data_IF_770559936652
#
_entry.id   IF_770559936652
#
_cell.length_a   1.000
_cell.length_b   1.000
_cell.length_c   1.000
_cell.angle_alpha   90.00
_cell.angle_beta   90.00
_cell.angle_gamma   90.00
#
_symmetry.space_group_name_H-M   'P 1'
#
loop_
_entity.id
_entity.type
_entity.pdbx_description
1 polymer ?
#
# COMPACT_ATOMS: atom_id res chain seq x y z
N UNK A 1 -72.46 35.10 64.25
CA UNK A 1 -73.28 33.81 64.64
C UNK A 1 -73.40 33.55 63.47
N UNK A 2 -72.61 32.04 63.16
CA UNK A 2 -71.94 31.78 61.66
C UNK A 2 -73.09 30.05 61.94
N UNK A 3 -73.65 30.03 61.28
CA UNK A 3 -74.17 28.07 61.27
C UNK A 3 -73.46 27.49 60.80
N UNK A 4 -73.03 26.18 61.64
CA UNK A 4 -72.40 24.66 61.00
C UNK A 4 -73.09 24.45 60.19
N UNK A 5 -72.66 24.11 58.63
CA UNK A 5 -73.43 23.38 57.79
C UNK A 5 -73.20 22.27 57.94
N UNK A 6 -74.49 20.99 57.87
CA UNK A 6 -74.70 19.82 58.08
C UNK A 6 -74.04 18.83 56.68
N UNK A 7 -73.00 18.08 57.05
CA UNK A 7 -72.57 17.25 55.96
C UNK A 7 -73.64 16.31 55.74
N UNK A 8 -74.27 16.14 55.21
CA UNK A 8 -75.12 14.49 54.42
C UNK A 8 -74.32 13.84 54.36
N UNK A 9 -74.77 12.74 54.64
CA UNK A 9 -73.72 11.44 54.47
C UNK A 9 -74.45 11.25 52.77
N UNK A 10 -73.26 10.87 51.82
CA UNK A 10 -73.16 10.37 50.62
C UNK A 10 -74.21 9.38 50.38
N UNK A 11 -75.33 9.31 49.72
CA UNK A 11 -76.08 7.96 49.74
C UNK A 11 -74.53 7.18 48.95
N UNK A 12 -75.00 5.55 49.79
CA UNK A 12 -74.29 4.50 48.38
C UNK A 12 -74.40 4.71 46.95
N UNK A 13 -75.09 5.02 46.72
CA UNK A 13 -75.16 5.25 44.88
C UNK A 13 -73.65 6.30 44.87
N UNK A 14 -73.97 7.25 45.08
CA UNK A 14 -73.03 8.15 45.00
C UNK A 14 -71.38 7.80 45.02
N UNK A 15 -71.28 7.14 46.61
CA UNK A 15 -69.83 6.10 46.70
C UNK A 15 -69.52 5.35 45.65
N UNK A 16 -70.43 4.49 45.42
CA UNK A 16 -70.13 3.70 43.83
C UNK A 16 -69.57 4.73 42.59
N UNK A 17 -70.30 5.29 42.83
CA UNK A 17 -70.11 6.20 41.38
C UNK A 17 -68.99 6.71 41.23
N UNK A 18 -68.11 7.14 42.57
CA UNK A 18 -66.99 8.28 42.52
C UNK A 18 -66.15 7.04 42.47
N UNK A 19 -65.99 6.22 42.54
CA UNK A 19 -65.19 4.70 43.08
C UNK A 19 -65.10 4.75 41.15
N UNK A 20 -66.46 3.82 40.66
CA UNK A 20 -66.52 3.83 39.52
C UNK A 20 -65.41 4.69 38.51
N UNK A 21 -65.46 6.05 38.41
CA UNK A 21 -65.55 6.95 38.09
C UNK A 21 -63.75 7.09 38.38
N UNK A 22 -63.03 7.04 39.55
CA UNK A 22 -61.66 7.10 39.65
C UNK A 22 -61.21 5.76 39.04
N UNK A 23 -61.52 4.99 39.03
CA UNK A 23 -61.29 3.59 38.01
C UNK A 23 -61.15 3.44 36.77
N UNK A 24 -62.20 4.41 35.99
CA UNK A 24 -62.56 4.37 34.76
C UNK A 24 -61.17 5.90 33.81
N UNK A 25 -61.11 6.67 34.96
CA UNK A 25 -60.26 7.73 34.63
C UNK A 25 -58.55 7.12 35.34
N UNK A 26 -58.43 6.23 35.99
CA UNK A 26 -57.36 5.63 36.36
C UNK A 26 -56.11 4.75 35.09
N UNK A 27 -56.98 4.85 33.79
CA UNK A 27 -56.54 3.84 32.81
C UNK A 27 -55.29 4.64 31.91
N UNK A 28 -54.73 5.96 32.33
CA UNK A 28 -53.47 6.53 31.39
C UNK A 28 -52.54 5.33 32.25
N UNK A 29 -52.03 4.71 30.73
CA UNK A 29 -50.77 4.29 31.24
C UNK A 29 -49.53 4.93 31.70
N UNK A 30 -49.26 3.94 32.68
CA UNK A 30 -48.34 4.29 33.47
C UNK A 30 -47.09 3.46 33.13
N UNK A 31 -46.25 4.63 32.05
CA UNK A 31 -45.00 3.94 31.45
C UNK A 31 -43.84 4.87 32.08
N UNK A 32 -44.08 4.95 33.35
CA UNK A 32 -42.73 4.91 33.98
C UNK A 32 -42.21 4.25 34.49
N UNK A 33 -41.22 3.54 33.23
CA UNK A 33 -40.66 1.96 33.84
C UNK A 33 -39.47 2.65 32.54
N UNK A 34 -38.27 2.02 33.00
CA UNK A 34 -37.09 2.28 31.95
C UNK A 34 -37.37 1.27 30.73
N UNK A 35 -37.66 2.00 29.35
CA UNK A 35 -37.83 1.39 28.20
C UNK A 35 -36.43 0.33 28.05
N UNK A 36 -36.80 -1.24 28.21
CA UNK A 36 -35.76 -2.02 27.91
C UNK A 36 -35.85 -2.22 26.59
N UNK A 37 -34.94 -3.08 25.70
CA UNK A 37 -34.36 -3.41 24.47
C UNK A 37 -35.59 -4.39 24.01
N UNK A 38 -35.90 -5.12 25.05
CA UNK A 38 -37.91 -6.04 24.77
C UNK A 38 -38.94 -5.61 23.79
N UNK A 39 -38.84 -3.73 24.63
CA UNK A 39 -39.98 -2.86 24.50
C UNK A 39 -40.30 -2.13 23.20
N UNK A 40 -38.64 -2.23 22.68
CA UNK A 40 -38.28 -1.98 21.27
C UNK A 40 -38.95 -3.24 20.00
N UNK A 41 -39.51 -2.19 19.35
CA UNK A 41 -39.93 -3.07 18.25
C UNK A 41 -38.90 -2.68 17.12
N UNK A 42 -38.76 -3.85 16.14
CA UNK A 42 -37.18 -4.23 15.24
C UNK A 42 -37.96 -2.75 14.17
N UNK A 43 -36.99 -2.82 14.01
CA UNK A 43 -36.66 -1.67 12.27
C UNK A 43 -37.65 -0.34 12.89
N UNK A 44 -38.19 0.00 14.34
CA UNK A 44 -39.24 1.42 14.24
C UNK A 44 -38.15 2.59 14.67
N UNK A 45 -36.73 2.49 15.32
CA UNK A 45 -36.09 3.26 15.47
C UNK A 45 -34.99 3.99 14.03
N UNK A 46 -35.72 5.39 14.20
CA UNK A 46 -35.34 6.14 12.91
C UNK A 46 -34.41 6.73 12.75
N UNK A 47 -33.93 8.00 12.29
CA UNK A 47 -32.60 8.57 12.07
C UNK A 47 -32.67 10.10 13.03
N UNK A 48 -33.71 10.41 13.12
CA UNK A 48 -34.64 11.37 13.90
C UNK A 48 -34.83 11.06 15.35
N UNK A 49 -34.62 9.48 15.52
CA UNK A 49 -35.02 9.34 17.00
C UNK A 49 -33.02 9.46 17.68
N UNK A 50 -32.08 9.29 16.60
CA UNK A 50 -30.89 8.90 17.14
C UNK A 50 -29.97 10.54 17.41
N UNK A 51 -30.57 11.89 17.69
CA UNK A 51 -30.08 12.65 18.36
C UNK A 51 -28.97 13.51 17.21
N UNK A 52 -29.03 13.38 15.83
CA UNK A 52 -28.02 13.31 14.58
C UNK A 52 -26.87 13.10 14.84
N UNK A 53 -26.74 11.66 15.44
CA UNK A 53 -25.17 11.48 15.80
C UNK A 53 -24.66 11.45 17.06
N UNK A 54 -25.60 12.20 17.91
CA UNK A 54 -25.35 12.53 19.55
C UNK A 54 -25.58 11.74 20.41
N UNK A 55 -26.46 10.29 19.90
CA UNK A 55 -26.94 9.51 20.86
C UNK A 55 -26.19 8.53 20.71
N UNK A 56 -25.15 8.11 19.54
CA UNK A 56 -24.51 6.61 19.83
C UNK A 56 -23.13 7.50 19.16
N UNK A 57 -22.12 6.92 20.59
CA UNK A 57 -21.18 6.95 20.46
C UNK A 57 -20.01 5.85 20.15
N UNK A 58 -19.05 6.25 19.47
CA UNK A 58 -18.10 5.03 19.54
C UNK A 58 -18.05 3.47 20.38
N UNK A 59 -18.02 4.04 21.71
CA UNK A 59 -18.93 3.05 22.71
C UNK A 59 -19.55 2.37 22.55
N UNK A 60 -20.59 2.64 22.03
CA UNK A 60 -22.06 2.48 21.92
C UNK A 60 -22.33 1.16 20.62
N UNK A 61 -21.54 1.47 19.69
CA UNK A 61 -21.19 0.29 18.36
C UNK A 61 -19.85 -0.45 19.12
N UNK A 62 -20.51 -1.81 19.17
CA UNK A 62 -19.41 -2.69 19.57
C UNK A 62 -17.67 -2.50 17.93
N UNK A 63 -17.19 -2.41 19.21
CA UNK A 63 -15.85 -2.25 18.41
C UNK A 63 -15.46 -3.57 18.09
N UNK A 64 -15.71 -4.05 17.46
CA UNK A 64 -15.17 -5.53 16.68
C UNK A 64 -13.79 -4.92 15.80
N UNK A 65 -12.65 -5.18 16.09
CA UNK A 65 -12.20 -5.84 15.05
C UNK A 65 -11.93 -7.23 14.59
N UNK A 66 -12.20 -8.39 15.44
CA UNK A 66 -12.36 -9.66 15.29
C UNK A 66 -13.23 -9.85 16.16
N UNK A 67 -14.10 -11.13 15.52
CA UNK A 67 -14.73 -12.41 16.04
C UNK A 67 -15.20 -11.85 17.20
N UNK A 68 -16.65 -11.23 17.64
CA UNK A 68 -17.59 -10.85 18.38
C UNK A 68 -18.49 -9.58 18.21
N UNK A 69 -18.12 -9.06 16.69
CA UNK A 69 -19.52 -8.03 16.75
C UNK A 69 -18.54 -6.77 16.07
N UNK A 70 -18.67 -6.14 14.97
CA UNK A 70 -17.96 -4.48 15.04
C UNK A 70 -18.12 -4.24 13.65
N UNK A 71 -17.65 -2.80 13.14
CA UNK A 71 -17.32 -2.02 12.28
C UNK A 71 -16.35 -2.75 10.67
N UNK A 72 -16.69 -3.34 9.89
CA UNK A 72 -16.20 -4.35 9.04
C UNK A 72 -15.97 -3.09 7.30
N UNK A 73 -15.18 -3.77 6.54
CA UNK A 73 -15.26 -2.24 5.63
C UNK A 73 -16.72 -2.66 4.51
N UNK A 74 -17.52 -4.13 4.89
CA UNK A 74 -18.55 -3.90 4.45
C UNK A 74 -19.51 -2.63 4.78
N UNK A 75 -19.49 -2.64 6.18
CA UNK A 75 -20.43 -1.92 6.48
C UNK A 75 -19.69 -0.45 6.33
N UNK A 76 -18.79 0.13 6.17
CA UNK A 76 -18.20 0.81 5.66
C UNK A 76 -18.46 1.69 4.27
N UNK A 77 -19.39 2.28 3.76
CA UNK A 77 -19.84 3.38 2.54
C UNK A 77 -18.28 4.07 1.95
N UNK A 78 -16.96 3.05 1.69
CA UNK A 78 -15.90 3.99 1.47
C UNK A 78 -16.22 4.90 0.24
N UNK A 79 -17.35 5.14 -0.75
CA UNK A 79 -17.68 5.68 -1.39
C UNK A 79 -17.82 7.04 -0.56
N UNK A 80 -17.94 7.16 0.47
CA UNK A 80 -18.51 8.52 1.21
C UNK A 80 -17.61 9.07 2.37
N UNK A 81 -16.05 8.19 2.14
CA UNK A 81 -15.06 8.89 2.67
C UNK A 81 -14.54 10.62 2.38
N UNK A 82 -13.74 10.89 2.94
CA UNK A 82 -13.18 11.99 2.42
C UNK A 82 -11.60 11.86 2.10
N UNK A 83 -11.14 12.44 1.32
CA UNK A 83 -9.32 11.90 1.51
C UNK A 83 -8.55 12.00 2.85
N UNK A 84 -8.21 11.22 3.01
CA UNK A 84 -7.50 10.93 3.90
C UNK A 84 -6.09 11.49 3.61
N UNK A 85 -6.10 12.79 4.87
CA UNK A 85 -5.11 13.46 5.18
C UNK A 85 -3.05 13.29 4.86
N UNK A 86 -2.65 12.47 5.67
CA UNK A 86 -1.78 11.91 5.21
C UNK A 86 -1.40 10.44 4.71
N UNK A 87 -2.12 10.74 3.42
CA UNK A 87 -2.00 9.30 2.38
C UNK A 87 -0.68 9.53 1.73
N UNK A 88 -0.30 10.76 1.07
CA UNK A 88 1.20 10.52 1.18
C UNK A 88 2.42 11.00 1.79
N UNK A 89 1.91 10.24 3.25
CA UNK A 89 3.12 10.01 3.95
C UNK A 89 3.42 8.63 3.93
N UNK A 90 4.62 8.51 4.42
CA UNK A 90 5.28 6.65 5.39
C UNK A 90 6.27 6.78 6.21
N UNK A 91 5.58 6.70 7.40
CA UNK A 91 6.61 6.84 8.44
C UNK A 91 6.71 8.29 9.20
N UNK A 92 5.93 8.95 8.94
CA UNK A 92 6.38 10.76 8.68
C UNK A 92 6.78 10.99 7.49
N UNK A 93 7.49 10.63 6.47
CA UNK A 93 8.06 11.15 5.50
C UNK A 93 7.60 11.07 4.38
N UNK A 94 7.30 12.20 3.76
CA UNK A 94 6.65 12.66 2.39
C UNK A 94 7.15 11.18 1.04
N UNK A 95 5.67 10.95 0.35
CA UNK A 95 6.53 10.33 -1.25
C UNK A 95 7.40 11.21 -1.67
N UNK A 96 7.69 12.46 -1.57
CA UNK A 96 9.06 13.08 -2.59
C UNK A 96 10.06 12.56 -1.72
N UNK A 97 10.17 12.65 -0.03
CA UNK A 97 11.21 11.84 0.28
C UNK A 97 12.24 10.28 -0.10
N UNK A 98 11.04 9.33 -1.05
CA UNK A 98 11.72 8.07 -1.25
C UNK A 98 11.98 8.48 -2.51
N UNK A 99 13.10 7.33 -3.47
CA UNK A 99 13.97 7.16 -4.45
C UNK A 99 12.48 6.92 -4.83
N UNK A 100 12.70 8.20 -6.31
CA UNK A 100 11.14 8.13 -7.16
C UNK A 100 12.22 7.31 -8.06
N UNK A 101 10.98 6.50 -9.16
CA UNK A 101 11.51 5.37 -10.10
C UNK A 101 11.67 4.20 -9.87
N UNK A 102 11.49 3.04 -10.60
CA UNK A 102 11.77 1.69 -10.31
C UNK A 102 12.67 0.93 -10.43
N UNK A 103 12.93 0.57 -9.50
CA UNK A 103 14.42 -0.26 -8.99
C UNK A 103 14.18 -1.59 -9.80
N UNK A 104 15.12 -1.96 -10.98
CA UNK A 104 15.06 -3.62 -10.83
C UNK A 104 16.57 -4.62 -10.30
N UNK A 105 16.89 -5.28 -9.91
CA UNK A 105 18.03 -5.93 -9.60
C UNK A 105 18.10 -7.35 -9.82
N UNK A 106 19.56 -7.96 -10.55
CA UNK A 106 19.46 -9.49 -10.60
C UNK A 106 21.06 -9.52 -10.23
N UNK A 107 21.22 -10.85 -9.63
CA UNK A 107 23.27 -11.77 -9.27
C UNK A 107 22.73 -12.90 -9.98
N UNK A 108 23.58 -12.87 -10.70
CA UNK A 108 23.97 -14.64 -11.48
C UNK A 108 24.85 -15.07 -11.04
N UNK A 109 25.38 -16.32 -11.20
CA UNK A 109 26.54 -17.21 -11.08
C UNK A 109 26.48 -17.75 -12.75
N UNK A 110 27.33 -17.42 -13.42
CA UNK A 110 26.91 -17.75 -14.71
C UNK A 110 28.46 -18.61 -14.98
N UNK A 111 27.97 -19.97 -16.22
CA UNK A 111 29.02 -20.66 -16.12
C UNK A 111 30.07 -20.06 -17.49
N UNK A 112 31.06 -20.46 -17.51
CA UNK A 112 32.40 -20.53 -19.04
C UNK A 112 31.91 -20.64 -19.71
N UNK A 113 31.80 -19.31 -20.49
CA UNK A 113 31.60 -20.12 -22.02
C UNK A 113 29.40 -19.17 -22.16
N UNK A 114 29.70 -19.07 -21.43
CA UNK A 114 27.60 -18.64 -21.37
C UNK A 114 27.24 -17.42 -21.55
N UNK A 115 26.31 -16.51 -21.53
CA UNK A 115 26.02 -15.35 -21.72
C UNK A 115 24.33 -15.29 -21.32
N UNK A 116 24.46 -14.50 -20.09
CA UNK A 116 22.94 -14.47 -19.12
C UNK A 116 22.59 -12.90 -19.07
N UNK A 117 21.09 -12.86 -19.70
CA UNK A 117 20.29 -11.49 -19.37
C UNK A 117 20.66 -11.34 -17.84
N UNK A 118 21.14 -9.88 -17.74
CA UNK A 118 20.99 -9.72 -16.19
C UNK A 118 19.84 -8.57 -15.94
N UNK A 119 19.73 -7.72 -16.52
CA UNK A 119 18.74 -6.60 -16.53
C UNK A 119 17.92 -6.68 -18.20
N UNK A 120 16.37 -6.63 -18.20
CA UNK A 120 16.14 -6.08 -19.17
C UNK A 120 14.72 -5.65 -19.04
N UNK A 121 14.08 -4.46 -20.12
CA UNK A 121 13.35 -3.90 -19.95
C UNK A 121 12.91 -3.00 -21.35
N UNK A 122 11.86 -2.52 -21.26
CA UNK A 122 11.55 -1.46 -22.69
C UNK A 122 12.70 -0.50 -22.99
N UNK A 123 13.49 0.03 -21.80
CA UNK A 123 14.48 1.27 -21.58
C UNK A 123 15.93 0.57 -22.05
N UNK A 124 16.35 -0.49 -21.77
CA UNK A 124 17.67 -1.30 -21.64
C UNK A 124 17.60 -2.41 -21.74
N UNK A 125 18.61 -3.13 -22.29
CA UNK A 125 19.12 -4.91 -21.54
C UNK A 125 20.48 -4.72 -21.46
N UNK A 126 20.54 -5.10 -20.38
CA UNK A 126 21.97 -5.36 -19.35
C UNK A 126 22.09 -7.20 -19.76
N UNK A 127 23.15 -7.56 -20.35
CA UNK A 127 23.85 -8.87 -20.43
C UNK A 127 25.42 -9.05 -20.11
N UNK A 128 25.56 -10.18 -19.34
CA UNK A 128 27.21 -10.57 -19.22
C UNK A 128 27.21 -12.07 -19.89
N UNK A 129 28.33 -11.45 -20.86
CA UNK A 129 29.52 -12.83 -21.34
C UNK A 129 30.40 -13.38 -20.71
N UNK A 130 30.50 -14.46 -20.23
CA UNK A 130 31.77 -15.24 -19.38
C UNK A 130 32.75 -15.79 -19.93
N UNK A 131 33.95 -15.40 -20.22
CA UNK A 131 34.41 -15.95 -21.18
C UNK A 131 34.96 -17.72 -20.71
N UNK A 132 35.07 -18.57 -21.52
CA UNK A 132 35.31 -19.86 -21.81
C UNK A 132 36.70 -20.14 -20.64
N UNK A 133 37.56 -19.37 -20.78
CA UNK A 133 38.42 -18.92 -19.63
C UNK A 133 38.73 -18.40 -18.50
N UNK A 134 38.55 -18.23 -16.96
CA UNK A 134 38.25 -17.42 -16.29
C UNK A 134 39.04 -16.32 -16.07
N UNK A 135 40.53 -16.77 -16.09
CA UNK A 135 41.56 -15.64 -16.71
C UNK A 135 41.66 -14.55 -18.03
N UNK A 136 40.75 -14.73 -18.86
CA UNK A 136 40.06 -14.03 -19.65
C UNK A 136 39.32 -12.49 -19.25
N UNK A 137 39.03 -11.48 -19.82
CA UNK A 137 38.09 -10.44 -19.73
C UNK A 137 36.76 -11.14 -20.40
N UNK A 138 35.69 -10.56 -19.03
CA UNK A 138 34.17 -10.83 -19.17
C UNK A 138 34.09 -9.42 -19.92
N UNK A 139 32.89 -9.38 -20.77
CA UNK A 139 32.16 -8.45 -21.52
C UNK A 139 30.62 -8.24 -20.83
N UNK A 140 30.99 -7.61 -21.09
CA UNK A 140 29.16 -6.68 -20.12
C UNK A 140 28.32 -6.13 -21.80
N UNK A 141 27.53 -6.47 -21.95
CA UNK A 141 26.26 -5.93 -23.28
C UNK A 141 25.26 -4.54 -22.85
N UNK A 142 25.20 -3.57 -23.04
CA UNK A 142 24.42 -2.60 -22.94
C UNK A 142 23.63 -2.17 -23.76
N UNK A 143 21.97 -2.87 -23.88
CA UNK A 143 21.53 -2.22 -25.57
C UNK A 143 20.54 -1.25 -24.99
N UNK A 144 20.24 -0.89 -25.78
CA UNK A 144 19.51 0.35 -25.78
C UNK A 144 17.74 -0.18 -26.20
N UNK A 145 16.98 -0.41 -25.79
CA UNK A 145 15.71 -1.40 -26.19
C UNK A 145 14.34 -0.24 -26.52
N UNK A 146 14.96 1.18 -25.96
CA UNK A 146 14.06 2.56 -26.66
C UNK A 146 13.96 2.65 -27.58
N UNK A 147 12.96 2.84 -28.24
CA UNK A 147 12.24 3.33 -29.28
C UNK A 147 13.02 5.27 -30.52
N UNK A 148 13.48 5.30 -29.21
CA UNK A 148 14.38 6.45 -29.27
C UNK A 148 16.03 6.40 -29.30
N UNK A 149 16.89 7.17 -30.22
CA UNK A 149 18.16 7.18 -29.27
C UNK A 149 18.57 7.64 -28.01
N UNK A 150 19.49 6.84 -27.29
CA UNK A 150 19.87 7.53 -25.95
C UNK A 150 20.95 7.57 -25.95
N UNK A 151 21.90 8.63 -25.14
CA UNK A 151 23.13 9.06 -25.16
C UNK A 151 23.63 7.88 -23.28
N UNK A 152 24.65 6.87 -23.31
CA UNK A 152 25.29 6.32 -22.55
C UNK A 152 26.59 6.94 -22.35
N UNK A 153 26.67 6.95 -20.73
CA UNK A 153 27.95 7.25 -19.93
C UNK A 153 27.98 5.70 -19.27
N UNK A 154 29.51 5.20 -19.17
CA UNK A 154 29.98 4.18 -18.94
C UNK A 154 31.48 4.72 -17.83
N UNK A 155 31.51 4.30 -16.73
CA UNK A 155 32.53 4.81 -15.81
C UNK A 155 33.13 3.37 -14.88
N UNK A 156 34.43 3.01 -14.89
CA UNK A 156 34.94 2.00 -14.19
C UNK A 156 35.55 2.53 -13.47
N UNK A 157 35.69 3.50 -12.49
CA UNK A 157 36.71 4.02 -12.02
C UNK A 157 37.98 4.31 -12.40
N UNK A 158 38.45 4.40 -13.85
CA UNK A 158 39.54 4.74 -14.60
C UNK A 158 39.16 6.62 -14.36
N UNK A 159 40.11 6.78 -15.03
CA UNK A 159 39.99 8.22 -14.88
C UNK A 159 39.21 9.04 -16.13
N UNK A 160 38.91 8.45 -17.25
CA UNK A 160 38.84 8.71 -18.42
C UNK A 160 37.43 8.38 -18.78
N UNK A 161 35.67 8.66 -17.86
CA UNK A 161 34.82 7.85 -18.36
C UNK A 161 34.30 8.19 -19.48
N UNK A 162 33.90 6.64 -20.18
CA UNK A 162 33.39 6.81 -21.75
C UNK A 162 32.11 7.52 -21.92
N UNK A 163 31.97 7.89 -23.39
CA UNK A 163 31.02 8.42 -23.78
C UNK A 163 30.60 7.57 -25.16
N UNK A 164 29.23 7.39 -25.63
CA UNK A 164 28.40 6.65 -26.84
C UNK A 164 27.00 7.25 -26.47
N UNK A 165 26.52 7.65 -27.93
CA UNK A 165 25.25 7.60 -28.31
C UNK A 165 24.98 6.20 -28.54
N UNK A 166 23.55 5.60 -28.92
CA UNK A 166 23.11 4.13 -28.85
C UNK A 166 21.73 4.85 -29.62
N UNK A 167 21.99 3.93 -31.02
CA UNK A 167 20.89 4.41 -31.98
C UNK A 167 19.31 3.71 -30.85
N UNK A 168 18.24 4.10 -31.58
CA UNK A 168 17.47 3.38 -31.02
C UNK A 168 17.12 1.70 -31.03
N UNK A 169 16.34 1.13 -30.50
CA UNK A 169 16.39 -0.48 -30.68
C UNK A 169 15.89 -0.81 -32.50
N UNK A 170 16.41 -1.72 -32.35
CA UNK A 170 16.52 -2.60 -34.06
C UNK A 170 16.87 -1.72 -35.10
N UNK A 171 18.38 -0.64 -35.32
CA UNK A 171 18.94 -0.31 -35.58
C UNK A 171 20.13 -1.24 -35.15
N UNK A 172 21.51 -1.31 -36.27
CA UNK A 172 22.59 -2.45 -35.64
C UNK A 172 24.20 -1.37 -35.06
N UNK A 173 23.07 -0.54 -34.56
CA UNK A 173 23.85 0.24 -33.57
C UNK A 173 23.91 0.67 -31.84
N UNK A 174 22.79 0.17 -31.78
CA UNK A 174 22.28 -0.31 -30.09
C UNK A 174 23.04 -0.65 -29.26
N UNK A 175 23.95 -0.95 -29.06
CA UNK A 175 24.89 -1.71 -28.13
C UNK A 175 26.20 -0.96 -27.89
N UNK A 176 26.07 -1.11 -26.57
CA UNK A 176 28.06 -0.75 -26.05
C UNK A 176 28.37 -1.78 -25.33
N UNK A 177 29.81 -2.14 -25.65
CA UNK A 177 30.46 -3.10 -24.95
C UNK A 177 31.37 -3.39 -23.86
N UNK A 178 31.67 -3.47 -22.81
CA UNK A 178 32.13 -2.81 -21.70
C UNK A 178 32.96 -4.26 -21.19
N UNK A 179 34.43 -4.37 -21.53
CA UNK A 179 35.28 -5.21 -21.18
C UNK A 179 34.93 -5.47 -19.24
N UNK A 180 35.45 -6.49 -18.96
CA UNK A 180 35.44 -6.34 -17.27
C UNK A 180 36.62 -7.44 -17.00
N UNK A 181 37.27 -6.92 -15.88
CA UNK A 181 38.45 -7.74 -15.13
C UNK A 181 37.83 -8.51 -14.69
N UNK A 182 38.92 -9.69 -14.71
CA UNK A 182 38.89 -11.69 -14.15
C UNK A 182 38.69 -11.13 -12.47
N UNK A 183 39.36 -9.99 -12.23
CA UNK A 183 39.74 -10.40 -10.49
C UNK A 183 39.07 -9.28 -9.93
N UNK A 184 37.68 -8.91 -10.32
CA UNK A 184 36.91 -7.92 -10.21
C UNK A 184 36.62 -6.27 -10.49
N UNK A 185 35.83 -6.04 -11.07
CA UNK A 185 35.65 -4.57 -11.76
C UNK A 185 33.75 -4.29 -10.97
N UNK A 186 34.19 -3.28 -10.69
CA UNK A 186 32.53 -2.37 -10.50
C UNK A 186 32.32 -1.37 -11.53
N UNK A 187 31.22 -1.41 -12.09
CA UNK A 187 31.07 -0.32 -13.42
C UNK A 187 29.59 0.83 -13.39
N UNK A 188 29.47 1.42 -13.56
CA UNK A 188 28.21 3.18 -13.21
C UNK A 188 28.00 2.87 -14.65
N UNK A 189 27.03 2.84 -15.42
CA UNK A 189 26.37 3.34 -16.49
C UNK A 189 25.54 4.44 -16.20
N UNK A 190 25.51 5.46 -17.40
CA UNK A 190 24.25 6.26 -16.97
C UNK A 190 24.10 6.54 -18.23
N UNK A 191 22.15 6.01 -18.46
CA UNK A 191 21.75 6.68 -19.79
C UNK A 191 21.01 7.54 -19.95
N UNK A 192 20.67 8.40 -20.46
CA UNK A 192 19.74 9.27 -20.98
C UNK A 192 19.02 9.20 -22.88
N UNK A 193 17.45 8.91 -22.35
CA UNK A 193 16.99 8.91 -23.89
C UNK A 193 15.47 9.13 -23.27
N UNK A 194 14.73 8.39 -23.84
CA UNK A 194 12.96 8.39 -23.63
C UNK A 194 13.02 8.47 -21.98
N UNK A 195 14.00 7.64 -20.79
CA UNK A 195 13.85 7.77 -19.61
C UNK A 195 15.17 8.04 -19.33
N UNK A 196 15.30 8.13 -18.19
CA UNK A 196 17.10 8.29 -17.71
C UNK A 196 17.05 7.17 -16.71
N UNK A 197 18.02 6.29 -16.91
CA UNK A 197 18.76 5.22 -15.84
C UNK A 197 20.16 5.29 -15.20
N UNK A 198 20.20 5.09 -14.00
CA UNK A 198 21.48 4.93 -13.26
C UNK A 198 21.89 3.14 -13.49
N UNK A 199 22.51 2.07 -13.56
CA UNK A 199 22.73 1.12 -13.88
C UNK A 199 24.65 0.67 -13.03
N UNK A 200 24.37 0.14 -11.73
CA UNK A 200 25.45 -0.71 -11.25
C UNK A 200 25.72 -1.49 -11.44
N UNK A 201 26.62 -2.05 -11.73
CA UNK A 201 27.28 -3.51 -11.79
C UNK A 201 28.61 -3.85 -11.04
N UNK A 202 28.74 -4.85 -10.63
CA UNK A 202 29.95 -5.61 -9.85
C UNK A 202 30.18 -7.21 -10.78
N UNK A 203 31.13 -7.49 -11.39
CA UNK A 203 31.57 -8.35 -11.71
C UNK A 203 32.97 -8.76 -10.95
N UNK A 204 32.93 -10.44 -10.72
CA UNK A 204 34.26 -11.25 -10.70
C UNK A 204 34.41 -12.63 -11.16
N UNK A 205 35.31 -13.13 -11.20
CA UNK A 205 35.60 -14.55 -11.83
C UNK A 205 36.03 -14.88 -10.97
N UNK A 206 35.17 -16.36 -10.47
CA UNK A 206 35.72 -17.59 -9.17
C UNK A 206 36.09 -18.41 -10.19
N UNK A 207 37.64 -18.64 -10.17
CA UNK A 207 38.27 -20.10 -10.14
C UNK A 207 37.50 -21.20 -8.85
N UNK A 208 37.47 -22.06 -9.52
CA UNK A 208 37.22 -23.31 -8.65
C UNK A 208 38.26 -22.93 -7.31
N UNK A 209 38.11 -22.66 -6.62
CA UNK A 209 39.79 -22.65 -5.23
C UNK A 209 39.11 -24.09 -4.60
N UNK A 210 37.69 -24.37 -3.73
CA UNK A 210 37.58 -25.84 -3.52
C UNK A 210 36.10 -26.25 -3.60
N UNK A 211 35.70 -27.42 -4.15
CA UNK A 211 34.41 -27.66 -4.02
C UNK A 211 33.20 -26.37 -4.46
N UNK A 212 33.60 -25.46 -5.50
CA UNK A 212 32.55 -24.46 -5.87
C UNK A 212 32.40 -24.67 -7.18
N UNK A 213 31.65 -24.94 -7.98
CA UNK A 213 31.98 -24.62 -9.65
C UNK A 213 32.55 -23.37 -10.21
N UNK A 214 33.17 -23.31 -10.84
CA UNK A 214 34.02 -22.28 -11.32
C UNK A 214 33.28 -21.35 -12.13
N UNK A 215 32.84 -20.40 -12.00
CA UNK A 215 32.18 -19.25 -12.96
C UNK A 215 32.12 -17.78 -12.52
N UNK A 216 31.34 -16.79 -13.25
CA UNK A 216 31.35 -16.04 -13.36
C UNK A 216 30.08 -15.09 -12.61
N UNK A 217 30.59 -14.57 -11.20
CA UNK A 217 29.64 -14.34 -10.36
C UNK A 217 29.25 -12.49 -10.39
N UNK A 218 28.44 -12.13 -10.89
CA UNK A 218 27.94 -10.54 -11.54
C UNK A 218 26.47 -10.48 -10.65
N UNK A 219 26.23 -8.77 -10.43
CA UNK A 219 25.40 -8.55 -9.93
C UNK A 219 25.02 -7.08 -10.55
N UNK A 220 23.60 -6.41 -10.38
CA UNK A 220 23.62 -5.46 -11.17
C UNK A 220 22.47 -4.71 -10.50
N UNK A 221 22.22 -4.03 -10.42
CA UNK A 221 21.05 -3.30 -10.20
C UNK A 221 20.76 -1.73 -10.94
N UNK A 222 19.64 -1.39 -11.11
CA UNK A 222 19.37 -0.32 -12.31
C UNK A 222 18.40 0.51 -11.04
N UNK A 223 18.47 1.97 -11.16
CA UNK A 223 16.79 2.96 -11.06
C UNK A 223 16.90 3.72 -12.73
N UNK A 224 15.45 3.28 -12.70
CA UNK A 224 15.08 3.72 -13.57
C UNK A 224 13.87 5.19 -13.38
N UNK A 225 13.96 6.18 -13.87
CA UNK A 225 13.35 7.46 -13.74
C UNK A 225 12.75 7.43 -15.10
#
# INVERSE_FOLDING_TARGET
MFRKPSIRRPSHPTVVACIALSFALSGTAYAAGTIGSADVIDESLRSVDLKDGAAVKSGDVVDDTVAGGGLVGRDIKESTLDTVPDASRLDGLDSSAFAQGRIISDAKSISPGSVEVLLANNVFELQYNCPSSLGNTGLLWFRNNASTPANLFSDNGSPDPEYRSLTAFGRDGSVYLQSTSPNGEAITFQMQGANIATVWVSSVHRPSIVSGASDCHVQAQAVIN
#
